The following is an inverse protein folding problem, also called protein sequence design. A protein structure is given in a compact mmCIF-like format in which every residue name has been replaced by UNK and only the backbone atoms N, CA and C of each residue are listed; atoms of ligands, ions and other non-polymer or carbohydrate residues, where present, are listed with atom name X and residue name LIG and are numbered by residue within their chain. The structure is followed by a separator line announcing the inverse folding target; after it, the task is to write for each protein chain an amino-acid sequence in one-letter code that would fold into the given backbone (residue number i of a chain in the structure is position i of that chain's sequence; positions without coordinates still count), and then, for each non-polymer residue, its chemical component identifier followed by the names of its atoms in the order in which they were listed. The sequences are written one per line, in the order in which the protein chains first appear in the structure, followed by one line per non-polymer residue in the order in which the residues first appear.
data_IF_615855680784
#
_entry.id   IF_615855680784
#
_cell.length_a   1.000
_cell.length_b   1.000
_cell.length_c   1.000
_cell.angle_alpha   90.00
_cell.angle_beta   90.00
_cell.angle_gamma   90.00
#
_symmetry.space_group_name_H-M   'P 1'
#
loop_
_entity.id
_entity.type
_entity.pdbx_description
1 polymer ?
#
# COMPACT_ATOMS: atom_id res chain seq x y z
N UNK A 1 11.92 -4.94 7.52
CA UNK A 1 12.67 -3.89 7.12
C UNK A 1 11.70 -2.38 7.16
N UNK A 2 12.62 -1.61 7.95
CA UNK A 2 12.00 -0.33 8.36
C UNK A 2 12.74 0.84 8.75
N UNK A 3 12.89 2.42 8.35
CA UNK A 3 13.86 2.75 8.92
C UNK A 3 13.39 3.03 10.67
N UNK A 4 14.43 3.53 11.52
CA UNK A 4 13.89 3.60 12.66
C UNK A 4 13.10 4.53 13.19
N UNK A 5 13.05 5.27 12.44
CA UNK A 5 12.29 6.89 12.56
C UNK A 5 10.91 6.72 12.48
N UNK A 6 10.68 5.25 11.63
CA UNK A 6 8.83 4.88 11.20
C UNK A 6 8.28 3.94 12.15
N UNK A 7 6.93 4.40 12.77
CA UNK A 7 6.68 3.62 13.80
C UNK A 7 6.33 2.27 13.43
N UNK A 8 6.83 1.66 12.62
CA UNK A 8 6.55 0.17 12.08
C UNK A 8 8.04 -0.22 12.92
N UNK A 9 8.89 0.34 12.34
CA UNK A 9 10.77 0.22 13.12
C UNK A 9 10.27 -0.21 14.42
N UNK A 10 9.66 1.17 15.45
CA UNK A 10 9.68 0.91 16.81
C UNK A 10 8.42 -0.37 16.98
N UNK A 11 7.63 -0.29 16.26
CA UNK A 11 6.55 -1.43 17.27
C UNK A 11 6.87 -2.67 16.51
N UNK A 12 7.14 -3.02 15.46
CA UNK A 12 7.19 -4.65 14.38
C UNK A 12 8.83 -4.87 14.36
N UNK A 13 9.88 -4.06 14.56
CA UNK A 13 11.43 -4.24 14.64
C UNK A 13 12.05 -4.50 15.78
N UNK A 14 11.52 -3.48 17.10
CA UNK A 14 11.72 -3.02 18.21
C UNK A 14 11.06 -3.63 19.20
N UNK A 15 9.88 -3.28 19.17
CA UNK A 15 9.59 -3.55 20.53
C UNK A 15 8.46 -5.08 20.57
N UNK A 16 7.71 -5.29 19.55
CA UNK A 16 6.80 -6.12 19.47
C UNK A 16 7.85 -7.65 19.71
N UNK A 17 9.03 -7.44 18.79
CA UNK A 17 9.58 -9.11 18.66
C UNK A 17 10.61 -9.26 19.73
N UNK A 18 11.22 -8.07 20.45
CA UNK A 18 11.45 -8.26 22.16
C UNK A 18 10.98 -8.46 23.17
N UNK A 19 9.68 -8.09 22.66
CA UNK A 19 8.64 -8.29 23.81
C UNK A 19 8.21 -9.96 24.03
N UNK A 20 8.06 -10.32 23.11
CA UNK A 20 8.09 -11.72 22.24
C UNK A 20 9.15 -12.93 22.54
N UNK A 21 10.67 -12.29 23.09
CA UNK A 21 11.24 -12.84 22.99
C UNK A 21 12.38 -13.20 22.04
N UNK A 22 11.81 -12.67 20.87
CA UNK A 22 12.21 -13.11 19.57
C UNK A 22 13.64 -12.10 19.25
N UNK A 23 14.75 -12.76 18.43
CA UNK A 23 15.66 -12.03 18.20
C UNK A 23 15.45 -10.58 16.92
N UNK A 24 15.67 -9.65 16.90
CA UNK A 24 15.88 -9.07 16.07
C UNK A 24 16.95 -8.68 14.86
N UNK A 25 17.08 -8.70 13.77
CA UNK A 25 17.95 -7.81 12.92
C UNK A 25 18.06 -6.76 12.61
N UNK A 26 19.06 -5.81 13.12
CA UNK A 26 19.67 -4.52 12.44
C UNK A 26 20.68 -4.26 11.35
N UNK A 27 20.47 -3.96 10.75
CA UNK A 27 21.96 -3.40 9.75
C UNK A 27 21.55 -2.20 9.42
N UNK A 28 22.67 -1.59 9.17
CA UNK A 28 23.24 -0.06 8.71
C UNK A 28 23.44 -0.56 7.35
N UNK A 29 22.15 0.38 6.37
CA UNK A 29 21.93 -0.35 4.72
C UNK A 29 20.97 0.27 4.28
N UNK A 30 20.83 0.38 2.84
CA UNK A 30 19.80 0.16 1.85
C UNK A 30 19.68 -0.90 1.04
N UNK A 31 18.18 -0.92 0.26
CA UNK A 31 17.93 -2.42 -0.09
C UNK A 31 18.86 -2.44 -1.45
N UNK A 32 19.28 -1.63 -2.20
CA UNK A 32 19.86 -1.90 -3.08
C UNK A 32 21.36 -1.32 -3.24
N UNK A 33 22.23 -1.47 -2.13
CA UNK A 33 23.15 -1.29 -1.83
C UNK A 33 24.22 -2.32 -1.28
N UNK A 34 25.08 -3.13 -1.86
CA UNK A 34 26.33 -2.12 -3.25
C UNK A 34 24.80 -2.89 -4.68
N UNK A 35 24.29 -4.06 -4.62
CA UNK A 35 23.06 -4.16 -5.55
C UNK A 35 22.10 -4.72 -4.71
N UNK A 36 21.14 -5.36 -5.62
CA UNK A 36 19.73 -5.57 -5.37
C UNK A 36 19.29 -6.67 -4.51
N UNK A 37 20.84 -8.03 -4.30
CA UNK A 37 20.78 -8.53 -3.74
C UNK A 37 20.66 -8.63 -2.26
N UNK A 38 21.52 -7.06 -1.78
CA UNK A 38 21.41 -6.83 -0.45
C UNK A 38 20.74 -7.45 0.68
N UNK A 39 19.13 -7.32 0.38
CA UNK A 39 18.28 -7.85 1.38
C UNK A 39 18.59 -9.19 1.86
N UNK A 40 18.38 -10.53 0.21
CA UNK A 40 18.63 -11.53 0.05
C UNK A 40 19.68 -12.20 0.92
N UNK A 41 21.14 -11.40 0.46
CA UNK A 41 21.93 -11.70 1.40
C UNK A 41 21.93 -11.54 2.69
N UNK A 42 21.27 -10.49 3.28
CA UNK A 42 21.10 -10.45 4.79
C UNK A 42 20.36 -11.87 5.28
N UNK A 43 19.25 -12.16 4.36
CA UNK A 43 18.49 -13.19 5.07
C UNK A 43 19.02 -14.67 4.75
N UNK A 44 20.21 -14.59 3.75
CA UNK A 44 21.17 -15.92 3.75
C UNK A 44 22.27 -15.82 4.95
N UNK A 45 23.03 -14.99 4.80
CA UNK A 45 23.64 -15.28 6.26
C UNK A 45 23.32 -15.12 7.36
N UNK A 46 22.30 -14.51 8.00
CA UNK A 46 21.66 -14.26 8.84
C UNK A 46 20.04 -15.14 9.64
N UNK A 47 20.01 -16.02 8.78
CA UNK A 47 18.97 -17.26 8.69
C UNK A 47 17.61 -16.30 9.20
N UNK A 48 17.48 -15.53 8.37
CA UNK A 48 16.17 -14.84 8.83
C UNK A 48 14.81 -15.87 8.75
N UNK A 49 14.05 -15.98 10.13
CA UNK A 49 12.96 -16.57 9.66
C UNK A 49 11.64 -15.48 8.91
N UNK A 50 11.73 -14.13 9.23
CA UNK A 50 10.18 -13.24 9.21
C UNK A 50 11.00 -12.13 8.35
N UNK A 51 10.70 -11.71 7.35
CA UNK A 51 10.71 -10.89 6.68
C UNK A 51 9.64 -9.84 6.03
N UNK A 52 9.28 -9.05 7.12
CA UNK A 52 8.28 -7.46 6.49
C UNK A 52 8.66 -6.31 6.16
N UNK A 53 8.28 -5.76 5.32
CA UNK A 53 8.56 -4.96 4.08
C UNK A 53 7.50 -4.24 3.71
N UNK A 54 7.88 -3.43 2.89
CA UNK A 54 6.47 -2.20 2.70
C UNK A 54 7.07 -2.63 0.53
N UNK A 55 5.71 -2.61 0.07
CA UNK A 55 5.69 -2.71 -1.26
C UNK A 55 5.85 -1.75 -1.98
N UNK A 56 6.79 -0.65 -1.68
CA UNK A 56 7.30 0.01 -2.63
C UNK A 56 8.55 -0.65 -2.57
N UNK A 57 9.59 -1.10 -1.44
CA UNK A 57 10.60 -1.07 -1.37
C UNK A 57 10.57 -2.68 -2.27
N UNK A 58 9.72 -3.76 -2.43
CA UNK A 58 9.20 -5.04 -3.35
C UNK A 58 9.38 -4.61 -4.34
N UNK A 59 8.20 -3.43 -5.08
CA UNK A 59 8.44 -3.47 -6.42
C UNK A 59 9.92 -2.23 -6.97
N UNK A 60 10.82 -2.02 -6.24
CA UNK A 60 11.88 -1.30 -6.64
C UNK A 60 12.84 -2.93 -7.21
N UNK A 61 12.43 -3.49 -6.34
CA UNK A 61 13.50 -4.85 -6.13
C UNK A 61 13.25 -5.95 -7.55
N UNK A 62 11.75 -5.78 -7.51
CA UNK A 62 10.93 -6.65 -8.85
C UNK A 62 11.55 -5.73 -9.72
N UNK A 63 11.91 -4.81 -9.96
CA UNK A 63 12.41 -3.79 -11.41
C UNK A 63 13.50 -4.32 -11.70
N UNK A 64 14.97 -5.03 -10.60
CA UNK A 64 15.67 -5.35 -10.86
C UNK A 64 15.97 -6.81 -11.66
N UNK A 65 14.66 -7.30 -11.90
CA UNK A 65 14.65 -8.59 -11.60
C UNK A 65 14.71 -10.21 -10.89
N UNK A 66 14.59 -11.28 -11.32
CA UNK A 66 14.52 -12.56 -10.12
C UNK A 66 16.60 -12.71 -9.63
N UNK A 67 17.28 -12.74 -10.75
CA UNK A 67 18.27 -13.10 -10.24
C UNK A 67 18.96 -12.55 -9.23
N UNK A 68 18.73 -11.56 -9.15
CA UNK A 68 19.37 -10.89 -7.71
C UNK A 68 18.92 -11.51 -6.63
N UNK A 69 17.79 -12.17 -6.49
CA UNK A 69 16.90 -13.23 -5.10
C UNK A 69 17.63 -14.16 -5.19
N UNK A 70 17.57 -14.95 -6.71
CA UNK A 70 17.61 -16.68 -6.81
C UNK A 70 18.96 -16.73 -6.61
N UNK A 71 20.34 -16.28 -6.30
CA UNK A 71 21.76 -16.57 -6.28
C UNK A 71 21.59 -16.31 -4.50
N UNK A 72 20.38 -16.08 -3.56
CA UNK A 72 20.73 -16.67 -2.38
C UNK A 72 20.45 -17.51 -1.54
N UNK A 73 20.37 -18.12 -0.81
CA UNK A 73 19.44 -19.15 0.37
C UNK A 73 18.45 -18.36 1.05
N UNK A 74 17.36 -18.70 0.95
CA UNK A 74 16.05 -18.17 1.59
C UNK A 74 15.28 -19.41 2.62
N UNK A 75 15.78 -20.49 2.28
CA UNK A 75 15.00 -21.42 2.89
C UNK A 75 14.86 -21.77 4.52
N UNK A 76 15.37 -20.31 5.12
CA UNK A 76 14.97 -20.26 6.33
C UNK A 76 13.84 -19.31 6.69
N UNK A 77 13.51 -18.75 5.70
CA UNK A 77 12.13 -17.37 5.96
C UNK A 77 11.26 -18.91 5.72
N UNK A 78 9.94 -18.61 7.01
CA UNK A 78 8.86 -19.07 7.43
C UNK A 78 8.03 -18.17 6.66
N UNK A 79 7.90 -16.87 6.92
CA UNK A 79 6.97 -15.63 6.77
C UNK A 79 7.56 -14.53 6.18
N UNK A 80 6.63 -14.13 5.49
CA UNK A 80 6.87 -12.75 4.78
C UNK A 80 5.84 -11.75 5.02
N UNK A 81 6.00 -10.50 4.87
CA UNK A 81 4.89 -9.40 5.85
C UNK A 81 4.94 -8.72 4.83
N UNK A 82 4.08 -7.86 4.44
CA UNK A 82 3.69 -6.04 4.03
C UNK A 82 2.62 -5.28 4.78
N UNK A 83 3.65 -4.33 4.49
CA UNK A 83 3.05 -2.75 5.56
C UNK A 83 3.25 -1.47 4.43
N UNK A 84 2.30 -0.84 5.43
CA UNK A 84 2.32 0.72 4.61
C UNK A 84 1.62 1.42 3.87
N UNK A 85 1.43 0.39 2.96
CA UNK A 85 0.86 0.87 2.00
C UNK A 85 -0.57 -0.82 1.25
N UNK A 86 -1.11 -0.37 0.65
CA UNK A 86 -1.66 -1.61 -0.13
C UNK A 86 -0.87 -2.08 -0.73
N UNK A 87 -0.11 -3.50 -0.66
CA UNK A 87 0.04 -4.09 -2.42
C UNK A 87 -0.64 -4.16 -3.36
N UNK A 88 -0.54 -4.50 -4.94
CA UNK A 88 -1.12 -4.98 -5.50
C UNK A 88 -0.79 -6.73 -5.90
N UNK A 89 -2.14 -6.89 -6.31
CA UNK A 89 -1.84 -8.64 -7.21
C UNK A 89 -0.40 -8.59 -7.55
N UNK A 90 0.51 -8.03 -8.04
CA UNK A 90 0.92 -8.81 -9.01
C UNK A 90 2.53 -8.56 -8.22
N UNK A 91 2.83 -7.50 -7.53
CA UNK A 91 4.24 -7.67 -6.09
C UNK A 91 4.11 -8.49 -5.03
N UNK A 92 2.65 -8.90 -4.65
CA UNK A 92 2.67 -10.06 -3.75
C UNK A 92 2.53 -11.54 -4.15
N UNK A 93 2.26 -11.72 -5.61
CA UNK A 93 2.81 -12.89 -6.31
C UNK A 93 4.01 -13.21 -6.22
N UNK A 94 4.81 -12.05 -6.99
CA UNK A 94 5.84 -12.08 -7.15
C UNK A 94 6.69 -12.09 -5.59
N UNK A 95 6.15 -11.79 -4.86
CA UNK A 95 6.59 -12.21 -3.12
C UNK A 95 6.56 -13.42 -3.00
N UNK A 96 5.66 -13.83 -3.07
CA UNK A 96 5.08 -15.31 -2.97
C UNK A 96 5.64 -16.59 -3.60
N UNK A 97 6.05 -16.26 -4.82
CA UNK A 97 6.59 -17.29 -5.94
C UNK A 97 8.20 -17.23 -6.25
N UNK A 98 8.81 -15.86 -5.75
CA UNK A 98 9.75 -15.77 -6.26
C UNK A 98 10.75 -15.67 -5.11
N UNK A 99 10.13 -14.86 -3.75
CA UNK A 99 11.10 -14.34 -2.65
C UNK A 99 10.66 -15.63 -1.60
N UNK A 100 9.62 -16.07 -1.50
CA UNK A 100 8.98 -17.00 -0.72
C UNK A 100 9.09 -18.69 -1.19
N UNK A 101 9.53 -18.32 -2.46
CA UNK A 101 9.20 -20.00 -2.99
C UNK A 101 8.25 -20.75 -3.09
N UNK A 102 6.97 -20.15 -2.71
CA UNK A 102 6.29 -20.35 -2.87
C UNK A 102 5.39 -21.14 -0.99
N UNK A 103 6.81 -21.35 -0.76
CA UNK A 103 7.03 -22.22 0.85
C UNK A 103 6.66 -20.86 1.88
N UNK A 104 6.64 -19.78 1.68
CA UNK A 104 6.22 -18.70 2.97
C UNK A 104 4.69 -18.17 3.02
N UNK A 105 4.17 -17.96 3.96
CA UNK A 105 2.53 -17.38 3.43
C UNK A 105 3.21 -15.87 3.85
N UNK A 106 2.05 -15.28 3.28
CA UNK A 106 2.37 -13.75 3.12
C UNK A 106 1.41 -12.86 4.26
N UNK A 107 1.73 -12.35 5.06
CA UNK A 107 1.21 -12.01 6.05
C UNK A 107 1.00 -9.97 5.62
N UNK A 108 -0.44 -10.08 4.93
CA UNK A 108 -0.09 -8.26 4.23
C UNK A 108 -1.47 -7.51 5.64
N UNK A 109 -0.85 -6.29 5.84
CA UNK A 109 -0.96 -6.03 7.58
C UNK A 109 -1.22 -4.52 6.99
N UNK A 110 -3.01 -4.32 7.31
CA UNK A 110 -3.53 -3.03 7.65
C UNK A 110 -3.74 -2.42 8.77
N UNK A 111 -2.77 -1.22 9.02
CA UNK A 111 -2.85 -0.71 10.25
C UNK A 111 -2.48 0.83 10.08
N UNK A 112 -2.55 1.99 10.88
CA UNK A 112 -1.78 2.98 10.82
C UNK A 112 -1.11 3.44 12.01
N UNK A 113 -0.28 4.61 11.94
CA UNK A 113 0.20 4.79 13.32
C UNK A 113 -0.69 5.05 14.50
N UNK A 114 -1.70 5.94 14.23
CA UNK A 114 -2.73 5.81 15.45
C UNK A 114 -3.15 4.62 16.30
N UNK A 115 -3.75 3.96 15.11
CA UNK A 115 -4.27 2.46 15.74
C UNK A 115 -3.54 1.86 16.50
N UNK A 116 -2.03 2.00 16.95
CA UNK A 116 -0.42 1.38 17.88
C UNK A 116 -0.41 0.36 17.46
N UNK A 117 -1.09 -0.81 16.53
CA UNK A 117 -0.79 -2.28 15.81
C UNK A 117 -1.73 -2.44 14.48
N UNK A 118 -1.75 -3.71 14.44
CA UNK A 118 -2.64 -4.39 13.26
C UNK A 118 -3.48 -4.33 13.31
N UNK A 119 -5.14 -4.18 12.57
CA UNK A 119 -6.01 -4.37 12.72
C UNK A 119 -6.75 -5.20 12.07
N UNK A 120 -6.49 -5.75 10.30
CA UNK A 120 -6.75 -6.26 10.01
C UNK A 120 -5.59 -7.01 8.75
N UNK A 121 -5.15 -8.30 9.04
CA UNK A 121 -4.76 -9.06 8.60
C UNK A 121 -4.91 -10.56 8.32
N UNK A 122 -3.74 -11.21 7.71
CA UNK A 122 -4.05 -12.68 7.68
C UNK A 122 -3.17 -13.50 8.74
N UNK A 123 -4.16 -14.74 9.37
CA UNK A 123 -3.61 -15.24 10.00
C UNK A 123 -3.35 -16.61 9.28
N UNK A 124 -2.10 -16.66 9.35
CA UNK A 124 -1.19 -18.28 8.31
C UNK A 124 -1.64 -19.65 9.53
N UNK A 125 -2.16 -20.28 8.51
CA UNK A 125 -3.02 -22.01 8.86
C UNK A 125 -4.22 -21.79 9.35
N UNK A 126 -5.11 -20.66 9.37
CA UNK A 126 -6.43 -20.31 10.20
C UNK A 126 -7.36 -19.51 9.13
N UNK A 127 -6.76 -18.67 8.12
CA UNK A 127 -7.23 -17.85 7.05
C UNK A 127 -6.67 -18.18 5.32
N UNK A 128 -7.54 -18.22 4.56
CA UNK A 128 -7.25 -18.15 3.30
C UNK A 128 -6.51 -16.85 2.76
N UNK A 129 -5.33 -16.53 1.96
CA UNK A 129 -4.68 -15.63 1.73
C UNK A 129 -5.18 -15.16 -0.05
N UNK A 130 -5.65 -14.21 0.23
CA UNK A 130 -5.93 -13.20 -1.62
C UNK A 130 -4.89 -12.35 -1.66
N UNK A 131 -4.21 -12.70 -3.50
CA UNK A 131 -3.49 -11.51 -3.54
C UNK A 131 -4.28 -9.79 -3.49
N UNK A 132 -3.37 -9.34 -2.29
CA UNK A 132 -3.45 -7.35 -2.47
C UNK A 132 -4.83 -7.51 -1.24
N UNK A 133 -5.24 -8.22 -0.55
CA UNK A 133 -6.14 -8.16 0.35
C UNK A 133 -5.51 -8.07 1.86
N UNK A 134 -5.87 -7.38 2.43
CA UNK A 134 -5.80 -7.36 4.06
C UNK A 134 -6.09 -8.54 4.91
N UNK A 135 -7.03 -9.35 3.79
CA UNK A 135 -8.10 -10.20 4.76
C UNK A 135 -9.02 -10.17 5.80
N UNK A 136 -8.97 -10.93 7.17
CA UNK A 136 -10.27 -10.23 8.11
C UNK A 136 -9.51 -9.74 9.33
N UNK A 137 -10.59 -8.86 9.94
CA UNK A 137 -9.92 -7.87 10.59
C UNK A 137 -9.26 -9.15 12.45
N UNK A 138 -8.74 -8.26 12.96
CA UNK A 138 -8.25 -8.99 13.69
C UNK A 138 -8.71 -9.28 15.13
N UNK A 139 -8.10 -10.00 16.20
CA UNK A 139 -8.90 -10.12 17.57
C UNK A 139 -9.72 -8.61 17.89
N UNK A 140 -11.03 -8.92 18.54
CA UNK A 140 -11.17 -7.61 18.87
C UNK A 140 -11.62 -6.91 18.20
N UNK A 141 -11.30 -6.42 16.72
CA UNK A 141 -11.60 -5.39 16.05
C UNK A 141 -12.66 -5.49 15.18
N UNK A 142 -13.78 -4.33 15.20
CA UNK A 142 -14.80 -4.20 14.65
C UNK A 142 -15.07 -3.08 13.66
N UNK A 143 -14.34 -3.34 12.37
CA UNK A 143 -14.35 -2.75 10.96
C UNK A 143 -15.82 -2.61 10.40
N UNK A 144 -16.13 -1.37 10.05
CA UNK A 144 -17.64 -0.81 9.57
C UNK A 144 -16.65 -0.33 7.89
N UNK A 145 -17.74 -0.61 7.24
CA UNK A 145 -17.81 0.12 6.23
C UNK A 145 -18.90 1.31 6.16
N UNK A 146 -18.85 2.17 5.77
CA UNK A 146 -19.86 3.20 5.56
C UNK A 146 -19.70 3.66 4.57
N UNK A 147 -21.09 4.42 3.99
CA UNK A 147 -21.55 5.39 2.99
C UNK A 147 -21.20 6.69 3.41
N UNK A 148 -21.51 7.93 2.22
CA UNK A 148 -21.09 9.09 2.91
C UNK A 148 -21.75 9.90 3.88
N UNK A 149 -23.05 9.45 4.21
CA UNK A 149 -24.27 9.52 5.07
C UNK A 149 -23.59 9.19 6.40
N UNK A 150 -22.95 8.19 6.51
CA UNK A 150 -22.16 7.55 7.63
C UNK A 150 -23.05 6.29 8.16
N UNK A 151 -24.33 5.73 7.07
CA UNK A 151 -24.47 4.51 7.25
C UNK A 151 -23.93 3.33 7.32
N UNK A 152 -24.45 1.97 7.83
CA UNK A 152 -23.33 0.68 7.60
C UNK A 152 -23.42 0.20 6.55
N UNK A 153 -22.82 -0.25 5.90
CA UNK A 153 -22.99 -0.50 4.78
C UNK A 153 -22.71 -2.77 4.80
N UNK A 154 -23.99 -3.21 4.31
CA UNK A 154 -23.83 -4.80 5.21
C UNK A 154 -23.01 -5.43 3.74
N UNK A 155 -22.54 -6.97 3.73
CA UNK A 155 -22.03 -8.00 2.90
C UNK A 155 -21.45 -7.31 1.89
N UNK A 156 -21.39 -7.82 1.09
CA UNK A 156 -20.31 -7.05 -0.01
C UNK A 156 -20.47 -5.37 -0.53
N UNK A 157 -19.39 -4.85 -0.37
CA UNK A 157 -19.91 -3.32 -0.37
C UNK A 157 -18.32 -2.44 -0.68
N UNK A 158 -17.95 -1.29 -0.76
CA UNK A 158 -17.17 -0.56 -0.45
C UNK A 158 -17.77 0.85 -0.16
N UNK A 159 -17.00 1.46 0.75
CA UNK A 159 -17.11 2.79 1.42
C UNK A 159 -16.03 3.69 1.80
N UNK A 160 -16.37 3.93 3.09
CA UNK A 160 -15.60 4.73 4.29
C UNK A 160 -15.26 3.26 5.05
N UNK A 161 -13.98 3.32 5.72
CA UNK A 161 -13.26 2.30 6.50
C UNK A 161 -13.47 2.93 7.59
N UNK A 162 -14.43 2.59 9.18
CA UNK A 162 -14.72 2.93 10.06
C UNK A 162 -13.96 1.71 11.30
N UNK A 163 -14.17 2.17 12.36
CA UNK A 163 -13.78 1.11 13.53
C UNK A 163 -15.33 1.50 14.82
N UNK A 164 -15.86 0.64 14.58
CA UNK A 164 -16.91 0.85 16.20
C UNK A 164 -17.08 1.06 17.10
N UNK A 165 -15.95 -0.04 17.85
CA UNK A 165 -15.13 0.31 19.35
C UNK A 165 -13.77 0.11 19.10
N UNK A 166 -13.16 1.16 20.29
CA UNK A 166 -11.84 1.33 20.92
C UNK A 166 -11.44 -0.07 20.93
N UNK A 167 -10.01 -0.23 21.01
CA UNK A 167 -9.30 -1.24 21.05
C UNK A 167 -7.24 -0.99 21.92
N UNK A 168 -7.35 -1.66 22.57
CA UNK A 168 -6.42 -1.07 23.60
C UNK A 168 -5.10 -0.69 22.95
N UNK A 169 -4.45 -0.27 21.88
CA UNK A 169 -3.42 0.21 21.00
C UNK A 169 -4.08 1.20 20.44
N UNK A 170 -5.37 1.89 20.63
CA UNK A 170 -5.68 3.29 20.03
C UNK A 170 -5.23 4.63 20.34
N UNK A 171 -4.69 5.44 19.37
CA UNK A 171 -4.34 6.82 20.22
C UNK A 171 -5.19 7.13 21.19
N UNK A 172 -4.70 7.92 21.99
CA UNK A 172 -5.38 8.94 23.23
C UNK A 172 -5.65 10.06 23.06
N UNK A 173 -5.15 10.91 22.13
CA UNK A 173 -4.87 12.22 21.92
C UNK A 173 -3.48 12.21 21.29
N UNK A 174 -3.45 13.59 20.36
CA UNK A 174 -2.03 14.35 19.65
C UNK A 174 -1.76 15.44 21.24
N UNK A 175 -0.53 14.75 21.13
CA UNK A 175 0.43 15.84 22.02
C UNK A 175 -0.09 17.09 22.20
N UNK A 176 -0.68 17.79 22.94
CA UNK A 176 -0.95 19.44 23.05
C UNK A 176 -1.70 20.25 21.83
N UNK A 177 -2.94 18.74 21.43
CA UNK A 177 -3.66 19.04 20.52
C UNK A 177 -4.88 18.26 20.59
N UNK A 178 -5.63 18.18 21.56
CA UNK A 178 -6.80 16.53 21.66
C UNK A 178 -7.73 17.49 20.77
N UNK A 179 -8.14 18.80 20.34
CA UNK A 179 -9.28 19.24 19.29
C UNK A 179 -9.19 18.69 17.91
N UNK A 180 -7.91 18.32 17.65
CA UNK A 180 -6.66 17.93 16.42
C UNK A 180 -7.69 16.49 16.35
N UNK A 181 -7.34 15.59 17.16
CA UNK A 181 -7.40 14.42 17.55
C UNK A 181 -8.89 14.19 17.47
N UNK A 182 -10.03 14.62 18.01
CA UNK A 182 -11.50 14.64 18.05
C UNK A 182 -11.49 15.50 16.55
N UNK A 183 -11.72 16.27 15.96
CA UNK A 183 -11.76 16.74 14.47
C UNK A 183 -11.36 15.87 13.38
N UNK A 184 -10.21 15.07 13.49
CA UNK A 184 -9.68 14.13 12.59
C UNK A 184 -10.01 13.11 12.51
N UNK A 185 -10.71 12.29 13.61
CA UNK A 185 -10.74 11.21 13.65
C UNK A 185 -12.25 10.65 13.97
N UNK A 186 -13.00 11.50 14.74
CA UNK A 186 -14.36 11.49 14.90
C UNK A 186 -15.23 12.32 14.86
N UNK A 187 -15.18 13.65 14.06
CA UNK A 187 -16.15 14.84 13.65
C UNK A 187 -16.87 13.72 12.37
N UNK A 188 -16.25 13.43 11.38
CA UNK A 188 -17.11 12.96 10.46
C UNK A 188 -18.01 12.24 10.37
N UNK A 189 -17.70 11.04 11.23
CA UNK A 189 -18.29 9.73 11.60
C UNK A 189 -18.94 9.90 12.98
N UNK A 190 -20.20 10.06 13.55
CA UNK A 190 -20.51 10.36 15.10
C UNK A 190 -20.59 8.77 15.74
N UNK A 191 -19.30 8.83 16.90
CA UNK A 191 -19.35 7.47 17.21
C UNK A 191 -18.60 6.56 16.66
N UNK A 192 -17.93 6.95 15.68
CA UNK A 192 -17.14 5.63 14.85
C UNK A 192 -15.41 6.76 14.88
N UNK A 193 -14.40 6.21 14.96
CA UNK A 193 -13.09 5.73 14.36
C UNK A 193 -13.02 5.63 13.06
N UNK A 194 -13.07 7.46 12.14
CA UNK A 194 -12.54 6.97 11.11
C UNK A 194 -11.39 7.08 10.61
N UNK A 195 -11.03 6.04 9.66
CA UNK A 195 -9.59 6.00 9.51
C UNK A 195 -8.83 6.68 8.40
N UNK A 196 -9.92 7.37 7.10
CA UNK A 196 -9.31 8.25 6.53
C UNK A 196 -8.96 7.17 5.01
N UNK A 197 -9.25 6.15 5.19
CA UNK A 197 -9.15 5.01 4.12
C UNK A 197 -10.12 4.57 4.14
N UNK A 198 -10.55 4.50 2.17
CA UNK A 198 -11.37 3.66 1.18
C UNK A 198 -11.09 2.20 1.51
N UNK A 199 -12.47 1.38 1.92
CA UNK A 199 -12.44 0.13 1.66
C UNK A 199 -13.45 -0.66 1.05
N UNK A 200 -13.05 -2.29 0.30
CA UNK A 200 -14.06 -2.79 -0.18
C UNK A 200 -14.03 -4.27 0.70
N UNK A 201 -14.90 -4.79 0.70
CA UNK A 201 -15.57 -6.16 1.69
C UNK A 201 -16.56 -7.10 0.75
N UNK A 202 -15.17 -8.22 0.18
CA UNK A 202 -16.03 -9.06 -1.12
C UNK A 202 -16.88 -10.15 -0.28
N UNK A 203 -17.51 -10.81 -1.26
CA UNK A 203 -18.30 -11.95 -0.97
C UNK A 203 -17.99 -12.91 0.10
N UNK A 204 -16.93 -13.31 0.60
CA UNK A 204 -16.06 -13.98 1.49
C UNK A 204 -15.55 -13.15 2.85
N UNK A 205 -16.42 -11.84 2.69
CA UNK A 205 -15.87 -11.16 3.86
C UNK A 205 -14.70 -10.28 4.19
N UNK A 206 -13.47 -10.64 2.93
CA UNK A 206 -12.23 -10.39 3.03
C UNK A 206 -12.77 -8.62 2.96
N UNK A 207 -11.42 -8.01 3.55
CA UNK A 207 -11.23 -6.21 3.12
C UNK A 207 -9.93 -6.04 2.67
N UNK A 208 -10.52 -5.50 1.31
CA UNK A 208 -9.24 -4.56 0.32
C UNK A 208 -9.41 -2.96 0.61
N UNK A 209 -8.19 -2.46 0.84
CA UNK A 209 -7.93 -0.97 1.22
C UNK A 209 -7.87 -0.66 -0.45
N UNK A 210 -8.70 0.06 0.03
CA UNK A 210 -8.78 1.11 -2.30
C UNK A 210 -8.00 2.39 -1.64
N UNK A 211 -7.11 2.41 -0.65
CA UNK A 211 -6.54 3.86 -0.51
C UNK A 211 -6.94 5.10 0.17
N UNK A 212 -6.89 5.92 0.05
CA UNK A 212 -7.27 7.55 1.18
C UNK A 212 -8.20 8.11 0.51
N UNK A 213 -8.93 8.11 1.54
CA UNK A 213 -10.59 8.89 0.92
C UNK A 213 -10.06 9.97 0.46
N UNK A 214 -9.85 10.50 0.71
CA UNK A 214 -8.91 12.04 0.35
C UNK A 214 -7.97 11.90 -1.08
N UNK A 215 -7.56 10.90 -1.36
CA UNK A 215 -7.22 10.51 -2.51
C UNK A 215 -7.84 9.65 -3.99
N UNK A 216 -9.12 9.71 -3.33
CA UNK A 216 -10.22 9.54 -3.83
C UNK A 216 -10.29 10.68 -5.52
N UNK A 217 -10.31 9.77 -6.93
CA UNK A 217 -10.67 10.81 -8.12
C UNK A 217 -12.06 10.63 -8.20
N UNK A 218 -13.03 11.86 -8.50
CA UNK A 218 -14.04 11.85 -9.15
C UNK A 218 -14.24 12.32 -10.48
N UNK A 219 -14.58 11.05 -11.52
CA UNK A 219 -14.22 11.50 -12.72
C UNK A 219 -15.92 10.91 -13.37
N UNK A 220 -16.02 12.41 -13.78
CA UNK A 220 -17.55 12.41 -13.84
C UNK A 220 -18.75 11.79 -13.18
N UNK A 221 -18.78 12.17 -12.28
CA UNK A 221 -19.55 11.73 -11.18
C UNK A 221 -19.34 10.16 -10.48
N UNK A 222 -18.24 9.63 -10.71
CA UNK A 222 -17.86 8.38 -10.17
C UNK A 222 -16.66 8.38 -9.41
N UNK A 223 -16.59 7.85 -8.57
CA UNK A 223 -15.73 8.12 -7.33
C UNK A 223 -14.90 7.05 -7.67
N UNK A 224 -13.73 6.71 -7.54
CA UNK A 224 -12.27 5.95 -7.87
C UNK A 224 -11.43 5.80 -7.00
N UNK A 225 -10.83 4.84 -6.61
CA UNK A 225 -9.75 5.10 -6.24
C UNK A 225 -8.20 5.18 -6.73
N UNK A 226 -7.32 5.84 -6.07
CA UNK A 226 -6.24 6.13 -7.29
C UNK A 226 -5.32 4.78 -7.40
N UNK A 227 -5.38 3.89 -6.25
CA UNK A 227 -4.68 3.04 -6.18
C UNK A 227 -4.97 2.05 -6.90
N UNK A 228 -6.41 1.64 -7.40
CA UNK A 228 -6.97 0.90 -8.55
C UNK A 228 -6.16 0.99 -10.05
N UNK A 229 -6.84 2.06 -10.20
CA UNK A 229 -5.87 2.78 -11.78
C UNK A 229 -4.26 2.45 -11.58
N UNK A 230 -3.40 2.26 -10.34
CA UNK A 230 -1.70 2.64 -10.83
C UNK A 230 -1.86 1.27 -10.39
N UNK A 231 -2.39 0.38 -9.88
CA UNK A 231 -2.48 -1.20 -9.86
C UNK A 231 -2.55 -1.87 -11.33
N UNK A 232 -3.55 -1.35 -11.77
CA UNK A 232 -3.63 -1.49 -13.39
C UNK A 232 -2.42 -1.17 -14.19
N UNK A 233 -1.99 -0.24 -13.95
CA UNK A 233 -0.69 0.30 -14.78
C UNK A 233 0.29 -0.43 -13.95
N UNK A 234 0.84 -0.48 -12.96
CA UNK A 234 1.61 -1.06 -12.64
C UNK A 234 1.77 -3.34 -12.95
N UNK A 235 0.59 -3.42 -13.28
CA UNK A 235 0.13 -4.50 -14.02
C UNK A 235 0.65 -5.22 -15.19
N UNK A 236 1.10 -3.61 -15.92
CA UNK A 236 1.40 -4.06 -17.35
C UNK A 236 3.25 -4.44 -17.37
N UNK A 237 3.42 -4.99 -18.20
CA UNK A 237 5.39 -5.46 -18.17
C UNK A 237 6.51 -4.32 -18.17
N UNK A 238 5.95 -3.44 -18.23
CA UNK A 238 7.51 -2.35 -19.07
C UNK A 238 6.88 -1.28 -17.75
N UNK A 239 5.80 -1.59 -16.59
CA UNK A 239 5.73 -0.31 -15.51
C UNK A 239 6.41 -0.92 -14.58
N UNK A 240 6.99 -0.01 -13.65
CA UNK A 240 7.99 -0.52 -12.41
C UNK A 240 7.00 0.44 -11.05
N UNK A 241 6.71 1.34 -11.38
CA UNK A 241 5.80 2.17 -10.40
C UNK A 241 5.15 2.75 -11.24
N UNK A 242 3.67 3.28 -10.39
CA UNK A 242 2.81 4.01 -11.03
C UNK A 242 2.13 5.31 -9.66
N UNK A 243 1.66 6.25 -9.77
CA UNK A 243 1.11 7.22 -8.60
C UNK A 243 -0.20 8.13 -9.66
N UNK A 244 -1.21 7.94 -9.11
CA UNK A 244 -2.16 8.47 -9.79
C UNK A 244 -2.83 9.92 -8.73
N UNK A 245 -3.28 10.82 -9.47
CA UNK A 245 -3.75 12.28 -8.74
C UNK A 245 -4.88 12.29 -9.52
N UNK A 246 -6.12 13.24 -9.08
CA UNK A 246 -6.86 13.82 -9.79
C UNK A 246 -6.52 15.68 -9.96
N UNK A 247 -6.47 15.87 -11.29
CA UNK A 247 -6.32 17.25 -11.04
C UNK A 247 -7.62 17.67 -12.02
N UNK A 248 -8.03 19.08 -12.32
CA UNK A 248 -9.22 19.67 -12.66
C UNK A 248 -9.47 19.78 -14.29
N UNK A 249 -10.16 19.21 -14.46
CA UNK A 249 -10.60 18.80 -15.63
C UNK A 249 -11.96 19.27 -16.14
N UNK A 250 -11.93 20.38 -17.38
CA UNK A 250 -13.13 20.95 -17.84
C UNK A 250 -14.59 20.73 -18.03
N UNK A 251 -14.41 19.54 -18.56
CA UNK A 251 -15.33 18.28 -18.94
C UNK A 251 -15.93 17.38 -17.71
N UNK A 252 -15.13 16.63 -17.17
CA UNK A 252 -14.82 15.12 -15.88
C UNK A 252 -14.96 15.89 -14.37
N UNK A 253 -15.05 17.03 -14.32
CA UNK A 253 -14.76 18.13 -13.00
C UNK A 253 -13.25 17.46 -12.71
N UNK A 254 -12.82 16.18 -12.75
CA UNK A 254 -11.72 15.77 -12.56
C UNK A 254 -11.02 15.09 -13.64
N UNK A 255 -10.02 15.23 -13.59
CA UNK A 255 -9.21 14.06 -14.71
C UNK A 255 -8.18 12.83 -14.10
N UNK A 256 -7.77 12.35 -14.87
CA UNK A 256 -6.81 11.19 -14.26
C UNK A 256 -5.40 11.38 -15.07
N UNK A 257 -4.57 11.95 -14.01
CA UNK A 257 -3.03 12.22 -14.32
C UNK A 257 -2.45 10.84 -13.45
N UNK A 258 -1.42 10.40 -14.47
CA UNK A 258 -0.85 9.22 -14.20
C UNK A 258 0.68 9.65 -14.49
N UNK A 259 1.52 9.41 -13.10
CA UNK A 259 2.86 9.59 -13.01
C UNK A 259 3.29 7.92 -13.20
N UNK A 260 4.33 7.58 -14.43
CA UNK A 260 5.12 6.45 -14.31
C UNK A 260 6.23 6.26 -14.76
N UNK A 261 6.55 4.78 -13.97
CA UNK A 261 8.23 4.95 -14.22
C UNK A 261 8.40 3.61 -14.54
N UNK A 262 9.38 3.77 -15.93
CA UNK A 262 9.44 2.21 -16.35
C UNK A 262 10.18 1.43 -15.97
N UNK A 263 10.15 0.13 -16.29
CA UNK A 263 11.61 -1.09 -16.01
C UNK A 263 12.92 -0.45 -16.75
N UNK A 264 13.79 -0.93 -15.94
CA UNK A 264 14.89 -0.06 -16.21
C UNK A 264 15.74 -0.32 -18.16
N UNK A 265 15.29 -1.09 -18.36
CA UNK A 265 15.43 -1.61 -19.80
C UNK A 265 14.40 -0.93 -21.40
N UNK A 266 13.58 -0.36 -20.40
CA UNK A 266 12.41 0.20 -21.30
C UNK A 266 12.39 1.64 -21.24
N UNK A 267 11.93 1.58 -22.66
CA UNK A 267 11.88 3.42 -22.89
C UNK A 267 10.90 4.09 -23.28
N UNK A 268 10.94 5.53 -23.01
CA UNK A 268 9.54 5.78 -23.65
C UNK A 268 9.37 6.22 -25.07
N UNK A 269 8.03 5.94 -24.70
CA UNK A 269 7.24 6.30 -27.00
C UNK A 269 6.29 6.47 -26.54
N UNK A 270 5.51 7.35 -27.94
CA UNK A 270 4.18 7.50 -27.91
C UNK A 270 3.02 6.08 -28.04
N UNK A 271 4.10 5.36 -28.92
CA UNK A 271 3.11 4.12 -28.75
C UNK A 271 3.03 3.57 -27.79
N UNK A 272 3.82 3.32 -26.74
CA UNK A 272 3.52 2.99 -25.26
C UNK A 272 2.68 3.65 -24.68
N UNK A 273 2.50 4.98 -24.70
CA UNK A 273 1.66 5.96 -23.82
C UNK A 273 0.38 5.41 -24.35
N UNK A 274 0.36 5.01 -25.63
CA UNK A 274 -1.35 4.81 -25.95
C UNK A 274 -1.66 3.18 -25.82
N UNK A 275 -0.68 2.78 -25.41
CA UNK A 275 -0.31 1.35 -24.90
C UNK A 275 -1.17 1.17 -23.58
N UNK A 276 -0.65 2.08 -23.06
CA UNK A 276 -0.89 2.07 -21.39
C UNK A 276 -2.59 2.65 -20.91
N UNK A 277 -2.88 3.45 -21.56
CA UNK A 277 -4.24 4.13 -21.31
C UNK A 277 -5.21 2.91 -22.45
N UNK A 278 -4.78 2.15 -23.43
CA UNK A 278 -5.72 0.96 -23.82
C UNK A 278 -5.77 0.06 -22.57
N UNK A 279 -4.43 -0.43 -21.73
CA UNK A 279 -4.53 -1.55 -21.32
C UNK A 279 -5.10 -1.13 -19.94
N UNK A 280 -5.24 0.37 -18.93
CA UNK A 280 -5.60 0.22 -17.92
C UNK A 280 -7.39 0.62 -18.58
N UNK A 281 -7.60 1.14 -19.38
CA UNK A 281 -9.08 0.98 -20.05
C UNK A 281 -9.68 -0.48 -20.05
N UNK A 282 -8.70 -1.74 -20.85
CA UNK A 282 -9.16 -3.12 -20.98
C UNK A 282 -9.23 -3.54 -19.22
N UNK A 283 -8.35 -3.43 -18.28
CA UNK A 283 -8.64 -3.85 -17.35
C UNK A 283 -9.47 -3.35 -16.13
N UNK A 284 -9.91 -1.84 -16.36
CA UNK A 284 -10.74 -1.54 -15.53
C UNK A 284 -11.89 -1.15 -16.05
N UNK A 285 -11.74 -0.23 -17.16
CA UNK A 285 -12.65 0.06 -17.77
C UNK A 285 -12.36 1.56 -18.02
N UNK A 286 -13.51 2.06 -19.56
CA UNK A 286 -12.91 3.39 -20.27
C UNK A 286 -13.09 4.52 -19.12
N UNK A 287 -13.59 4.42 -18.03
CA UNK A 287 -14.29 6.12 -16.62
C UNK A 287 -12.29 6.07 -16.15
N UNK A 288 -11.91 5.36 -16.17
CA UNK A 288 -10.57 5.27 -15.37
C UNK A 288 -9.16 5.25 -16.34
N UNK A 289 -9.33 5.41 -17.74
CA UNK A 289 -8.46 5.31 -18.53
C UNK A 289 -7.43 6.62 -17.74
N UNK A 290 -6.47 7.05 -17.86
CA UNK A 290 -5.44 8.51 -17.60
C UNK A 290 -6.03 9.47 -18.70
N UNK A 291 -6.16 10.35 -18.58
CA UNK A 291 -5.82 11.74 -19.31
C UNK A 291 -4.63 11.95 -19.56
N UNK A 292 -4.00 11.77 -18.77
CA UNK A 292 -2.38 12.32 -19.02
C UNK A 292 -1.30 11.10 -18.29
N UNK A 293 -0.51 11.04 -18.95
CA UNK A 293 0.81 10.09 -18.84
C UNK A 293 1.94 10.69 -18.45
N UNK A 294 2.55 11.18 -17.24
CA UNK A 294 3.72 11.72 -17.28
C UNK A 294 4.66 10.69 -16.95
N UNK A 295 5.79 10.75 -17.85
CA UNK A 295 7.06 9.78 -17.51
C UNK A 295 7.60 10.11 -16.38
N UNK A 296 8.09 9.40 -15.52
CA UNK A 296 8.79 9.78 -14.29
C UNK A 296 10.21 8.65 -13.85
N UNK A 297 11.37 9.44 -14.01
CA UNK A 297 12.40 8.41 -13.83
C UNK A 297 12.42 8.16 -12.12
N UNK A 298 11.74 8.34 -11.27
CA UNK A 298 11.43 8.29 -9.90
C UNK A 298 9.98 8.81 -9.21
N UNK A 299 9.50 8.13 -8.63
CA UNK A 299 8.54 9.22 -7.91
C UNK A 299 8.97 9.73 -6.67
N UNK A 300 8.67 10.93 -6.42
CA UNK A 300 8.99 11.56 -4.67
C UNK A 300 8.28 11.05 -3.64
N UNK A 301 9.47 10.17 -2.79
CA UNK A 301 8.95 9.69 -1.42
C UNK A 301 9.23 10.28 -0.15
N UNK A 302 8.86 9.93 0.42
CA UNK A 302 9.38 10.13 1.58
C UNK A 302 10.25 9.17 2.58
N UNK A 303 10.74 9.27 3.66
CA UNK A 303 11.79 9.09 3.96
C UNK A 303 11.65 7.18 4.64
N UNK A 304 10.13 7.04 4.94
CA UNK A 304 9.86 5.42 4.53
C UNK A 304 9.01 5.12 3.26
N UNK A 305 9.17 6.03 2.71
CA UNK A 305 9.05 5.14 0.70
C UNK A 305 7.91 5.34 0.35
N UNK A 306 7.36 6.06 1.23
CA UNK A 306 5.80 5.81 0.39
C UNK A 306 5.60 7.52 0.03
N UNK A 307 5.00 7.52 -1.27
CA UNK A 307 4.64 8.27 -2.32
C UNK A 307 4.28 9.76 -1.84
N UNK A 308 4.85 10.40 -2.17
CA UNK A 308 4.47 12.06 -1.74
C UNK A 308 3.26 12.64 -2.68
N UNK A 309 1.76 11.84 -3.12
CA UNK A 309 1.13 12.76 -4.12
C UNK A 309 0.65 13.98 -3.43
N UNK A 310 0.97 14.28 -2.39
CA UNK A 310 0.66 15.65 -2.24
C UNK A 310 1.40 16.83 -3.09
N UNK A 311 2.87 16.30 -3.82
CA UNK A 311 3.46 16.90 -4.46
C UNK A 311 3.21 16.72 -6.15
N UNK A 312 2.96 15.31 -6.23
CA UNK A 312 2.08 15.12 -7.12
C UNK A 312 1.15 16.10 -8.33
N UNK A 313 0.15 16.17 -6.78
CA UNK A 313 -0.93 16.83 -7.27
C UNK A 313 -0.80 17.85 -7.58
N UNK A 314 -0.02 18.79 -7.05
CA UNK A 314 0.75 20.55 -6.92
C UNK A 314 0.82 20.78 -8.90
N UNK A 315 1.44 19.22 -9.11
CA UNK A 315 2.49 19.38 -10.59
C UNK A 315 1.52 19.62 -11.15
N UNK A 316 0.41 18.44 -10.99
CA UNK A 316 -1.05 18.63 -12.09
C UNK A 316 -1.55 19.16 -12.53
N UNK A 317 -1.82 19.79 -11.21
CA UNK A 317 -2.70 21.70 -11.06
C UNK A 317 -1.54 22.64 -11.21
N UNK A 318 -0.89 22.20 -11.63
CA UNK A 318 0.27 23.82 -11.93
C UNK A 318 0.30 24.59 -10.91
N UNK A 319 0.63 24.11 -9.84
CA UNK A 319 0.55 24.67 -8.78
C UNK A 319 2.16 24.43 -8.09
N UNK A 320 2.97 25.76 -8.28
CA UNK A 320 4.33 25.99 -7.67
C UNK A 320 4.36 26.81 -6.28
N UNK A 321 2.89 27.08 -5.74
CA UNK A 321 3.22 27.62 -4.58
C UNK A 321 3.56 26.82 -3.46
N UNK A 322 5.14 27.02 -2.29
CA UNK A 322 5.37 26.68 -1.09
C UNK A 322 4.13 26.04 -0.14
#
# INVERSE_FOLDING_TARGET
TADVGWVTGHSYIVYGPLANGATTLMFEGVPNYPDASRFWEVVDKHKVNIFYTAPTALRALMREGDEPVKKTDRSSLKLLGSVGEPINPEAWMWYYNVVGETNCPIVDTWWQTETGGILISALPGAIDQKPGSATKPFFGIKPEIVDAEGNVLEGPCEGSLCLADSWPGQMRSVYGDHERFIATYFSQFQGKYFTGDGCKRDEDGYYWITGRVDDVINVSGHRMGTAEVESALVAHQKVSEAAVVGYPHDIKGQGIYAYVTLNAEETTSEELYKELIAWVRKEIGPIASPDLIQWAPGLPKTRSGKIMRRILRKIAENDYSN
#
